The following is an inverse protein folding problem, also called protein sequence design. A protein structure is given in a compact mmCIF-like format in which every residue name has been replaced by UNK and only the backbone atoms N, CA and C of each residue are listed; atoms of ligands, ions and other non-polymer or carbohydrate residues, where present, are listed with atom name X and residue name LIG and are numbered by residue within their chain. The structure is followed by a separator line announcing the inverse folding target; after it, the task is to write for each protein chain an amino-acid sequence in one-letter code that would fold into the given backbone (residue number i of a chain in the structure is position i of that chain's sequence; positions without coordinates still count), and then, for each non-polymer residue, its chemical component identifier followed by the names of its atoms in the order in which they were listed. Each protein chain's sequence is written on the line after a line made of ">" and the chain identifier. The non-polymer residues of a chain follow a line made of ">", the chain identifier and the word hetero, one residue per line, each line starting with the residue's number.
data_IF_184023271880
#
_entry.id   IF_184023271880
#
_cell.length_a   1.000
_cell.length_b   1.000
_cell.length_c   1.000
_cell.angle_alpha   90.00
_cell.angle_beta   90.00
_cell.angle_gamma   90.00
#
_symmetry.space_group_name_H-M   'P 1'
#
loop_
_entity.id
_entity.type
_entity.pdbx_description
1 polymer ?
#
# COMPACT_ATOMS: atom_id res chain seq x y z
N UNK A 1 -7.94 -11.65 26.57
CA UNK A 1 -9.12 -11.45 25.70
C UNK A 1 -8.60 -11.78 24.48
N UNK A 2 -9.02 -12.66 23.90
CA UNK A 2 -8.15 -13.10 21.70
C UNK A 2 -9.24 -12.44 21.30
N UNK A 3 -8.61 -11.61 20.42
CA UNK A 3 -9.42 -10.49 19.34
C UNK A 3 -9.19 -11.55 18.33
N UNK A 4 -8.51 -12.38 18.07
CA UNK A 4 -8.04 -13.35 17.06
C UNK A 4 -9.84 -14.16 16.86
N UNK A 5 -10.49 -14.30 18.19
CA UNK A 5 -10.93 -15.12 18.04
C UNK A 5 -12.96 -14.93 17.80
N UNK A 6 -12.99 -13.37 16.76
CA UNK A 6 -14.22 -12.61 17.12
C UNK A 6 -14.32 -11.95 15.78
N UNK A 7 -13.22 -11.82 15.40
CA UNK A 7 -13.24 -11.46 13.53
C UNK A 7 -13.33 -12.83 12.64
N UNK A 8 -14.36 -12.66 11.96
CA UNK A 8 -14.35 -13.71 10.81
C UNK A 8 -13.19 -13.34 9.97
N UNK A 9 -12.26 -14.02 8.84
CA UNK A 9 -11.71 -13.76 7.89
C UNK A 9 -12.21 -13.00 6.81
N UNK A 10 -11.53 -11.67 7.42
CA UNK A 10 -11.71 -10.62 6.85
C UNK A 10 -11.42 -10.71 5.05
N UNK A 11 -12.60 -10.45 4.22
CA UNK A 11 -12.94 -10.06 2.79
C UNK A 11 -11.91 -9.43 2.10
N UNK A 12 -11.68 -8.16 2.97
CA UNK A 12 -11.03 -6.75 2.64
C UNK A 12 -10.17 -6.21 3.36
N UNK A 13 -8.65 -5.89 3.65
CA UNK A 13 -8.09 -5.14 4.56
C UNK A 13 -7.50 -4.06 3.64
N UNK A 14 -7.08 -2.99 4.43
CA UNK A 14 -6.62 -1.56 3.86
C UNK A 14 -5.46 -1.38 4.52
N UNK A 15 -4.89 -1.26 4.40
CA UNK A 15 -3.25 -0.88 5.10
C UNK A 15 -3.55 0.70 5.25
N UNK A 16 -3.24 1.19 5.98
CA UNK A 16 -2.79 2.93 6.00
C UNK A 16 -1.64 3.40 6.24
N UNK A 17 -1.06 4.10 5.90
CA UNK A 17 0.29 4.88 5.97
C UNK A 17 -0.14 6.47 6.14
N UNK A 18 0.85 7.24 6.72
CA UNK A 18 0.59 8.70 6.47
C UNK A 18 1.96 8.73 4.92
N UNK A 19 3.08 8.40 4.66
CA UNK A 19 3.40 8.89 3.73
C UNK A 19 4.12 7.52 2.90
N UNK A 20 3.65 7.34 1.40
CA UNK A 20 4.41 6.55 0.85
C UNK A 20 5.70 6.99 -0.26
N UNK A 21 6.69 6.28 -0.25
CA UNK A 21 7.71 6.49 -0.81
C UNK A 21 7.73 5.67 -2.11
N UNK A 22 8.85 5.25 -3.07
CA UNK A 22 9.05 4.28 -3.61
C UNK A 22 7.59 3.07 -3.20
N UNK A 23 7.36 2.40 -2.15
CA UNK A 23 6.27 1.57 -1.74
C UNK A 23 7.57 0.17 -1.08
N UNK A 24 8.36 0.24 -1.12
CA UNK A 24 9.17 -1.42 -0.71
C UNK A 24 8.57 -1.51 0.94
N UNK A 25 8.41 -1.11 1.41
CA UNK A 25 8.05 -1.30 3.26
C UNK A 25 6.38 -1.44 3.26
N UNK A 26 5.64 -0.97 2.60
CA UNK A 26 4.10 -1.21 2.00
C UNK A 26 4.07 -2.50 1.38
N UNK A 27 5.00 -2.81 -0.09
CA UNK A 27 5.05 -4.08 -0.04
C UNK A 27 5.33 -5.10 0.46
N UNK A 28 6.43 -4.94 1.29
CA UNK A 28 6.74 -6.02 2.25
C UNK A 28 5.44 -6.73 3.34
N UNK A 29 5.00 -5.28 4.43
CA UNK A 29 3.84 -5.16 4.40
C UNK A 29 2.17 -5.83 4.20
N UNK A 30 2.30 -5.64 2.76
CA UNK A 30 1.35 -6.53 1.78
C UNK A 30 1.49 -8.03 1.56
N UNK A 31 2.83 -8.26 0.93
CA UNK A 31 2.87 -9.99 1.19
C UNK A 31 2.48 -10.35 2.67
N UNK A 32 3.10 -9.62 3.55
CA UNK A 32 2.67 -10.31 4.88
C UNK A 32 1.34 -10.77 5.06
N UNK A 33 0.69 -9.78 5.00
CA UNK A 33 -0.64 -9.68 4.96
C UNK A 33 -1.56 -10.47 3.81
N UNK A 34 -0.75 -10.68 2.91
CA UNK A 34 -1.24 -11.71 2.00
C UNK A 34 -0.79 -13.27 2.33
N UNK A 35 0.16 -13.63 2.84
CA UNK A 35 0.55 -14.77 3.25
C UNK A 35 -0.51 -15.20 4.66
N UNK A 36 -1.00 -14.42 5.05
CA UNK A 36 -1.57 -14.40 6.85
C UNK A 36 -3.36 -14.70 6.20
N UNK A 37 -3.58 -13.94 5.04
CA UNK A 37 -4.73 -13.73 4.45
C UNK A 37 -5.06 -13.88 3.34
N UNK A 38 -4.75 -15.22 2.67
CA UNK A 38 -4.58 -15.35 0.93
C UNK A 38 -5.84 -14.95 0.16
N UNK A 39 -6.92 -14.82 1.27
CA UNK A 39 -8.14 -14.65 0.07
C UNK A 39 -8.50 -13.88 0.52
N UNK A 40 -8.20 -12.47 1.07
CA UNK A 40 -8.51 -11.02 1.46
C UNK A 40 -7.93 -10.42 0.33
N UNK A 41 -8.83 -9.25 -0.03
CA UNK A 41 -8.56 -8.19 -0.97
C UNK A 41 -7.65 -7.46 -0.25
N UNK A 42 -6.10 -7.16 -0.55
CA UNK A 42 -5.50 -5.92 0.29
C UNK A 42 -5.52 -4.77 -0.64
N UNK A 43 -5.76 -3.44 -0.15
CA UNK A 43 -5.20 -1.85 -0.87
C UNK A 43 -4.97 -1.39 0.27
N UNK A 44 -3.98 -0.75 -0.14
CA UNK A 44 -3.15 0.44 0.66
C UNK A 44 -3.90 2.12 0.42
N UNK A 45 -3.66 2.69 1.59
CA UNK A 45 -4.21 4.14 1.30
C UNK A 45 -3.29 4.85 2.04
N UNK A 46 -2.05 6.05 1.50
CA UNK A 46 -1.09 6.87 2.23
C UNK A 46 -2.28 8.04 2.23
N UNK A 47 -1.83 9.17 3.21
CA UNK A 47 -2.20 10.59 2.96
C UNK A 47 -1.47 11.40 2.02
N UNK A 48 0.13 11.13 1.49
CA UNK A 48 0.79 11.90 0.97
C UNK A 48 1.63 10.64 0.29
N UNK A 49 2.38 11.07 -1.03
CA UNK A 49 3.17 10.24 -1.91
C UNK A 49 4.38 11.61 -2.23
N UNK A 50 5.44 10.62 -2.12
CA UNK A 50 6.84 11.54 -2.80
C UNK A 50 6.96 11.48 -4.04
N UNK A 51 6.91 12.64 -4.73
CA UNK A 51 7.46 12.84 -6.09
C UNK A 51 8.52 12.98 -6.77
N UNK A 52 9.43 12.22 -6.99
CA UNK A 52 10.88 12.19 -7.10
C UNK A 52 11.46 12.98 -8.12
N UNK A 53 10.22 13.10 -9.25
CA UNK A 53 10.53 13.81 -10.58
C UNK A 53 9.85 15.09 -10.87
N UNK A 54 10.57 16.08 -9.95
CA UNK A 54 9.77 18.01 -9.78
C UNK A 54 8.92 18.19 -10.98
N UNK A 55 9.41 18.03 -11.90
CA UNK A 55 8.32 18.42 -13.09
C UNK A 55 7.11 17.31 -13.12
N UNK A 56 6.92 16.44 -12.50
CA UNK A 56 5.80 15.87 -12.38
C UNK A 56 5.03 16.34 -10.97
N UNK A 57 5.37 17.09 -10.57
CA UNK A 57 4.86 18.24 -9.23
C UNK A 57 3.87 19.34 -9.77
N UNK A 58 2.58 18.50 -9.87
CA UNK A 58 1.45 20.15 -10.63
C UNK A 58 0.88 20.41 -9.20
N UNK A 59 0.54 20.30 -8.01
CA UNK A 59 -0.31 20.81 -7.08
C UNK A 59 -0.06 20.25 -5.82
N UNK A 60 -0.20 21.00 -4.52
CA UNK A 60 -0.14 19.92 -3.28
C UNK A 60 -0.96 18.95 -3.03
N UNK A 61 -2.38 19.62 -3.65
CA UNK A 61 -3.77 18.26 -3.43
C UNK A 61 -3.92 17.09 -4.77
N UNK A 62 -2.78 16.31 -5.00
CA UNK A 62 -3.12 15.93 -6.20
C UNK A 62 -3.37 14.45 -5.80
N UNK A 63 -4.79 13.67 -5.28
CA UNK A 63 -5.08 12.36 -5.18
C UNK A 63 -4.88 11.22 -6.30
N UNK A 64 -4.92 9.99 -6.09
CA UNK A 64 -4.27 8.93 -7.45
C UNK A 64 -4.72 7.54 -6.72
N UNK A 65 -4.97 7.13 -7.95
CA UNK A 65 -5.51 5.70 -7.66
C UNK A 65 -4.02 4.65 -8.78
N UNK A 66 -3.43 4.13 -7.91
CA UNK A 66 -2.16 3.39 -8.74
C UNK A 66 -1.81 2.23 -8.56
N UNK A 67 -0.79 1.74 -8.95
CA UNK A 67 -0.12 0.09 -8.63
C UNK A 67 1.20 0.20 -8.38
N UNK A 68 2.17 -0.13 -7.24
CA UNK A 68 3.33 -0.77 -6.37
C UNK A 68 3.64 -2.28 -7.49
N UNK A 69 4.54 -2.02 -8.08
CA UNK A 69 5.21 -3.20 -8.70
C UNK A 69 6.01 -3.54 -8.17
N UNK A 70 6.91 -4.78 -7.72
CA UNK A 70 8.19 -4.66 -7.52
C UNK A 70 8.99 -5.74 -8.96
N UNK A 71 10.13 -4.94 -9.49
CA UNK A 71 10.76 -5.67 -10.94
C UNK A 71 11.90 -5.29 -10.29
N UNK A 72 12.77 -6.56 -10.57
CA UNK A 72 13.85 -7.06 -9.95
C UNK A 72 14.03 -7.19 -8.42
N UNK A 73 14.75 -6.03 -8.17
CA UNK A 73 14.81 -5.23 -6.53
C UNK A 73 14.32 -4.43 -6.27
N UNK A 74 13.71 -3.62 -7.12
CA UNK A 74 13.16 -1.70 -6.64
C UNK A 74 11.92 -2.23 -6.83
N UNK A 75 11.06 -0.98 -6.28
CA UNK A 75 9.36 -1.36 -6.50
C UNK A 75 9.72 -0.06 -7.10
N UNK A 76 8.31 0.16 -8.43
CA UNK A 76 8.20 1.34 -9.09
C UNK A 76 7.04 1.34 -8.28
N UNK A 77 5.94 2.59 -8.77
CA UNK A 77 4.64 3.09 -8.05
C UNK A 77 4.05 3.76 -9.90
N UNK A 78 3.06 3.30 -10.45
CA UNK A 78 2.50 4.27 -11.05
C UNK A 78 1.59 4.66 -10.84
N UNK A 79 1.26 6.23 -10.81
CA UNK A 79 0.23 6.75 -10.32
C UNK A 79 -1.05 6.31 -10.93
#
# INVERSE_FOLDING_TARGET
>A
MKVKELLDTPREIVLVDDVITPGATTLGAVNRLADAFPNAKIRVFAAMRTISNPDEFSEIIQPCIGTITLLNENTWREP
#
